data_IF_422656289601
#
_entry.id   IF_422656289601
#
_cell.length_a   1.000
_cell.length_b   1.000
_cell.length_c   1.000
_cell.angle_alpha   90.00
_cell.angle_beta   90.00
_cell.angle_gamma   90.00
#
_symmetry.space_group_name_H-M   'P 1'
#
loop_
_entity.id
_entity.type
_entity.pdbx_description
1 polymer ?
#
# COMPACT_ATOMS: atom_id res chain seq x y z
N UNK A 1 -3.70 12.69 -2.72
CA UNK A 1 -4.23 11.71 -3.04
C UNK A 1 -4.44 11.13 -1.57
N UNK A 2 -5.45 10.74 -0.41
CA UNK A 2 -5.76 9.82 0.57
C UNK A 2 -5.29 8.60 0.47
N UNK A 3 -4.31 8.36 1.34
CA UNK A 3 -3.94 6.50 1.12
C UNK A 3 -3.59 5.90 2.87
N UNK A 4 -3.85 4.90 2.95
CA UNK A 4 -3.30 4.07 3.83
C UNK A 4 -1.71 3.57 4.46
N UNK A 5 -0.76 3.88 5.14
CA UNK A 5 0.36 4.18 4.86
C UNK A 5 0.75 3.73 6.14
N UNK A 6 1.91 2.37 5.68
CA UNK A 6 2.77 1.27 6.63
C UNK A 6 4.17 2.13 6.98
N UNK A 7 4.49 2.89 7.94
CA UNK A 7 5.34 3.62 8.29
C UNK A 7 7.05 2.56 8.80
N UNK A 8 6.35 1.17 9.96
CA UNK A 8 7.09 -0.02 10.13
C UNK A 8 6.26 -0.57 10.28
N UNK A 9 7.19 -1.62 9.84
CA UNK A 9 6.75 -3.01 9.75
C UNK A 9 6.00 -3.53 11.23
N UNK A 10 5.19 -4.81 11.48
CA UNK A 10 5.02 -5.53 12.67
C UNK A 10 3.54 -4.49 13.42
N UNK A 11 3.62 -4.89 14.78
CA UNK A 11 2.46 -4.21 15.68
C UNK A 11 2.44 -2.44 16.00
N UNK A 12 2.55 -2.27 14.68
CA UNK A 12 3.10 -0.70 14.72
C UNK A 12 1.59 -0.41 14.39
N UNK A 13 1.35 0.83 14.66
CA UNK A 13 -0.52 1.46 14.04
C UNK A 13 -0.06 1.86 12.33
N UNK A 14 -1.10 2.04 11.35
CA UNK A 14 -1.12 2.29 10.32
C UNK A 14 -1.36 3.38 10.50
N UNK A 15 -1.52 4.52 9.28
CA UNK A 15 -2.04 5.77 9.80
C UNK A 15 -2.70 6.23 8.33
N UNK A 16 -3.77 7.24 7.93
CA UNK A 16 -4.27 8.08 6.75
C UNK A 16 -3.44 8.92 6.63
N UNK A 17 -2.77 9.09 5.23
CA UNK A 17 -2.40 10.31 4.62
C UNK A 17 -2.58 10.97 3.18
N UNK A 18 -1.94 12.01 3.18
CA UNK A 18 -2.24 12.46 2.08
C UNK A 18 -0.80 12.05 1.49
N UNK A 19 -0.94 11.81 -0.06
CA UNK A 19 0.30 11.60 -0.51
C UNK A 19 0.12 11.64 -2.08
N UNK A 20 1.63 12.38 -2.65
CA UNK A 20 1.16 12.55 -4.24
C UNK A 20 0.27 11.28 -4.83
N UNK A 21 -0.46 11.96 -5.61
CA UNK A 21 -0.61 11.15 -7.21
C UNK A 21 -0.03 10.73 -8.15
N UNK A 22 0.10 9.16 -7.86
CA UNK A 22 1.41 8.54 -8.73
C UNK A 22 1.34 9.13 -9.93
N UNK A 23 2.74 9.44 -10.97
CA UNK A 23 2.71 9.45 -12.19
C UNK A 23 2.49 7.80 -12.80
N UNK A 24 2.19 7.65 -14.34
CA UNK A 24 2.09 6.69 -15.39
C UNK A 24 3.16 6.36 -16.21
N UNK A 25 3.23 5.68 -16.44
CA UNK A 25 4.06 5.66 -17.76
C UNK A 25 3.24 4.71 -18.98
N UNK A 26 3.67 4.89 -20.39
CA UNK A 26 2.93 4.36 -21.44
C UNK A 26 1.80 3.32 -21.27
N UNK A 27 2.34 1.77 -20.23
CA UNK A 27 1.59 0.68 -20.31
C UNK A 27 1.09 1.06 -18.43
N UNK A 28 0.89 1.79 -17.77
CA UNK A 28 0.20 1.70 -16.81
C UNK A 28 -1.36 2.47 -16.65
N UNK A 29 -2.11 2.42 -16.02
CA UNK A 29 -3.55 2.86 -15.77
C UNK A 29 -3.29 3.45 -14.51
N UNK A 30 -3.95 4.79 -14.48
CA UNK A 30 -4.36 5.44 -13.30
C UNK A 30 -5.53 4.84 -12.65
N UNK A 31 -5.98 4.07 -11.77
CA UNK A 31 -7.14 4.00 -11.41
C UNK A 31 -7.19 4.42 -9.88
N UNK A 32 -9.16 5.44 -10.04
CA UNK A 32 -9.29 5.80 -8.71
C UNK A 32 -10.59 4.57 -7.86
N UNK A 33 -9.78 4.69 -6.81
CA UNK A 33 -10.07 3.28 -5.94
C UNK A 33 -11.47 4.15 -4.77
N UNK A 34 -12.77 3.78 -5.18
CA UNK A 34 -14.27 3.97 -4.85
C UNK A 34 -14.23 2.95 -3.29
N UNK A 35 -13.63 1.36 -3.58
CA UNK A 35 -13.53 0.78 -2.41
C UNK A 35 -12.49 0.12 -2.64
N UNK A 36 -12.15 -0.72 -1.02
CA UNK A 36 -11.34 -1.76 -1.28
C UNK A 36 -11.32 -2.91 0.30
N UNK A 37 -10.91 -3.69 0.13
CA UNK A 37 -11.31 -4.95 0.90
C UNK A 37 -10.16 -4.79 2.01
N UNK A 38 -10.27 -5.69 3.02
CA UNK A 38 -8.68 -5.90 4.02
C UNK A 38 -9.04 -7.44 3.33
N UNK A 39 -7.90 -8.23 3.61
CA UNK A 39 -7.80 -9.83 3.21
C UNK A 39 -6.57 -10.54 4.29
N UNK A 40 -6.58 -11.52 4.73
CA UNK A 40 -5.64 -11.82 5.30
C UNK A 40 -3.91 -11.85 5.10
N UNK A 41 -3.64 -11.36 3.49
CA UNK A 41 -2.01 -10.74 3.37
C UNK A 41 -1.94 -9.78 3.25
N UNK A 42 -2.28 -8.97 4.03
CA UNK A 42 -2.36 -7.57 4.21
C UNK A 42 -1.66 -7.45 5.64
N UNK A 43 -2.24 -8.42 6.92
CA UNK A 43 -1.54 -8.69 7.88
C UNK A 43 -0.15 -9.03 7.64
N UNK A 44 0.18 -9.97 6.99
CA UNK A 44 1.46 -10.30 6.13
C UNK A 44 2.70 -9.30 5.81
N UNK A 45 1.75 -8.43 4.81
CA UNK A 45 2.45 -7.39 4.49
C UNK A 45 2.90 -6.12 5.39
N UNK A 46 2.09 -5.65 5.76
CA UNK A 46 2.08 -4.75 7.14
C UNK A 46 3.70 -5.61 8.18
N UNK A 47 3.76 -6.81 8.62
CA UNK A 47 4.47 -7.70 9.55
C UNK A 47 5.89 -7.15 9.13
N UNK A 48 6.05 -6.91 7.16
CA UNK A 48 7.38 -7.52 6.60
C UNK A 48 7.54 -8.85 5.80
N UNK A 49 6.39 -9.41 6.64
CA UNK A 49 6.59 -11.18 6.01
C UNK A 49 6.88 -11.47 4.89
N UNK A 50 6.43 -10.82 4.10
CA UNK A 50 6.80 -11.15 2.64
C UNK A 50 7.73 -10.28 1.79
N UNK A 51 8.22 -9.70 2.24
CA UNK A 51 9.67 -8.33 1.70
C UNK A 51 10.04 -9.18 1.12
N UNK A 52 10.60 -10.21 1.21
CA UNK A 52 11.93 -10.95 0.03
C UNK A 52 11.01 -11.51 -1.11
N UNK A 53 9.40 -11.34 -1.19
CA UNK A 53 9.10 -12.05 -2.37
C UNK A 53 8.22 -10.72 -3.07
N UNK A 54 7.95 -9.26 -2.62
CA UNK A 54 7.77 -8.25 -2.60
C UNK A 54 8.52 -6.93 -3.61
N UNK A 55 8.57 -6.85 -4.66
CA UNK A 55 9.55 -5.55 -4.77
C UNK A 55 8.67 -4.22 -4.62
N UNK A 56 8.65 -3.28 -3.88
CA UNK A 56 8.41 -2.06 -3.65
C UNK A 56 8.71 -1.02 -4.87
N UNK A 57 8.42 -0.39 -5.50
CA UNK A 57 8.77 0.77 -6.65
C UNK A 57 8.76 2.19 -5.74
#
# INVERSE_FOLDING_TARGET
>A
MRAMVIDQYGKAPMRLAEVPTPEINEYEVLAEIHAASINPIDFKIRDGKVKLLIQYK
#
